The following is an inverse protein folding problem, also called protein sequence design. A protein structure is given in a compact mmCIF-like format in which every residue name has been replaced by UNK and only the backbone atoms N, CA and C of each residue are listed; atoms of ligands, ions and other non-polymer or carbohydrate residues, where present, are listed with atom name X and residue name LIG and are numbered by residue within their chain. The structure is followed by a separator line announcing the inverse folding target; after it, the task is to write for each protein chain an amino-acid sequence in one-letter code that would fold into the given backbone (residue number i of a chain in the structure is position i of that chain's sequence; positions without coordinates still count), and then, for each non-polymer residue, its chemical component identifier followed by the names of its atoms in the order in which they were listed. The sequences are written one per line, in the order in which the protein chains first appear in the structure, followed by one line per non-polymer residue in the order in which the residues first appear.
data_IF_361692200619
#
_entry.id   IF_361692200619
#
_cell.length_a   1.000
_cell.length_b   1.000
_cell.length_c   1.000
_cell.angle_alpha   90.00
_cell.angle_beta   90.00
_cell.angle_gamma   90.00
#
_symmetry.space_group_name_H-M   'P 1'
#
loop_
_entity.id
_entity.type
_entity.pdbx_description
1 polymer ?
#
# COMPACT_ATOMS: atom_id res chain seq x y z
N UNK A 1 -17.46 -1.49 17.27
CA UNK A 1 -18.96 -0.86 16.54
C UNK A 1 -18.79 -1.66 15.27
N UNK A 2 -17.40 -2.42 14.56
CA UNK A 2 -18.07 -3.45 13.29
C UNK A 2 -18.41 -4.68 13.39
N UNK A 3 -18.12 -5.05 15.10
CA UNK A 3 -19.08 -6.15 15.39
C UNK A 3 -20.76 -6.07 15.58
N UNK A 4 -20.81 -4.62 15.83
CA UNK A 4 -22.42 -4.53 15.97
C UNK A 4 -23.22 -3.94 14.94
N UNK A 5 -22.90 -3.26 14.37
CA UNK A 5 -23.35 -2.88 12.61
C UNK A 5 -22.59 -3.27 11.40
N UNK A 6 -22.83 -4.09 11.00
CA UNK A 6 -21.87 -4.74 9.64
C UNK A 6 -22.77 -4.41 8.47
N UNK A 7 -22.51 -3.12 8.31
CA UNK A 7 -22.85 -2.19 7.12
C UNK A 7 -21.22 -2.47 6.44
N UNK A 8 -21.57 -2.57 4.70
CA UNK A 8 -20.69 -2.24 3.99
C UNK A 8 -19.76 -1.28 4.07
N UNK A 9 -20.38 -0.01 4.66
CA UNK A 9 -19.97 1.18 4.75
C UNK A 9 -18.31 1.64 4.86
N UNK A 10 -17.95 2.10 4.64
CA UNK A 10 -15.80 3.07 4.99
C UNK A 10 -16.71 3.31 5.93
N UNK A 11 -15.20 3.48 7.05
CA UNK A 11 -14.88 4.47 7.82
C UNK A 11 -15.54 5.62 8.00
N UNK A 12 -15.74 6.51 6.63
CA UNK A 12 -16.59 7.58 6.42
C UNK A 12 -18.10 7.70 6.93
N UNK A 13 -18.55 6.37 7.34
CA UNK A 13 -20.06 6.19 7.17
C UNK A 13 -20.50 6.25 8.84
N UNK A 14 -19.10 5.35 9.58
CA UNK A 14 -18.97 5.71 10.70
C UNK A 14 -18.95 6.94 11.45
N UNK A 15 -18.14 8.23 10.52
CA UNK A 15 -17.97 9.51 10.83
C UNK A 15 -19.00 10.27 10.14
N UNK A 16 -19.93 10.23 9.70
CA UNK A 16 -21.36 10.81 9.45
C UNK A 16 -22.21 10.18 10.30
N UNK A 17 -22.48 9.18 10.98
CA UNK A 17 -23.76 8.55 11.53
C UNK A 17 -23.35 8.64 13.16
N UNK A 18 -22.35 8.90 13.79
CA UNK A 18 -22.13 9.15 14.81
C UNK A 18 -21.04 10.47 15.44
N UNK A 19 -20.63 10.98 14.60
CA UNK A 19 -20.16 12.15 14.82
C UNK A 19 -21.14 13.84 13.94
N UNK A 20 -21.18 13.57 12.37
CA UNK A 20 -22.01 14.65 12.35
C UNK A 20 -22.00 14.14 10.49
N UNK A 21 -22.66 14.62 9.72
CA UNK A 21 -22.66 14.53 7.67
C UNK A 21 -21.38 15.24 7.65
N UNK A 22 -20.60 16.13 8.54
CA UNK A 22 -19.62 17.08 8.00
C UNK A 22 -18.14 16.21 8.02
N UNK A 23 -18.25 15.76 9.14
CA UNK A 23 -17.09 14.37 9.68
C UNK A 23 -17.52 13.59 8.54
N UNK A 24 -18.12 13.20 7.64
CA UNK A 24 -18.20 11.81 7.02
C UNK A 24 -17.69 12.41 5.86
N UNK A 25 -18.28 13.48 5.38
CA UNK A 25 -17.83 14.16 3.79
C UNK A 25 -16.04 14.29 4.23
N UNK A 26 -16.25 14.98 5.40
CA UNK A 26 -14.20 15.28 5.31
C UNK A 26 -13.22 13.89 5.33
N UNK A 27 -13.96 13.02 5.79
CA UNK A 27 -13.41 11.46 6.01
C UNK A 27 -12.88 11.06 5.06
N UNK A 28 -14.23 11.57 4.28
CA UNK A 28 -14.13 10.38 2.55
C UNK A 28 -13.23 11.32 2.11
N UNK A 29 -13.21 12.69 1.96
CA UNK A 29 -12.48 13.53 1.16
C UNK A 29 -10.76 13.48 1.41
N UNK A 30 -10.74 12.97 2.65
CA UNK A 30 -9.57 12.68 3.31
C UNK A 30 -8.41 11.76 2.93
N UNK A 31 -9.60 10.90 2.64
CA UNK A 31 -9.09 9.50 2.92
C UNK A 31 -8.52 8.94 1.10
N UNK A 32 -9.42 9.93 0.40
CA UNK A 32 -9.31 9.84 -1.53
C UNK A 32 -8.12 10.48 -1.45
N UNK A 33 -7.24 11.96 -1.09
CA UNK A 33 -6.51 12.45 -1.29
C UNK A 33 -5.28 11.72 -1.15
N UNK A 34 -5.31 10.86 0.30
CA UNK A 34 -4.35 10.24 0.80
C UNK A 34 -3.69 8.52 0.04
N UNK A 35 -4.90 8.27 -0.39
CA UNK A 35 -4.73 7.20 -1.49
C UNK A 35 -4.05 7.85 -3.09
N UNK A 36 -4.92 9.02 -3.20
CA UNK A 36 -4.19 9.28 -3.96
C UNK A 36 -2.41 10.03 -4.09
N UNK A 37 -1.67 10.29 -2.80
CA UNK A 37 -0.81 10.92 -2.68
C UNK A 37 0.64 9.78 -2.40
N UNK A 38 -0.35 8.46 -1.95
CA UNK A 38 0.26 7.15 -1.99
C UNK A 38 0.34 6.37 -3.24
N UNK A 39 -0.61 6.65 -3.89
CA UNK A 39 -0.49 5.69 -5.74
C UNK A 39 1.11 7.12 -6.12
N UNK A 40 0.56 8.20 -6.45
CA UNK A 40 1.60 8.75 -6.44
C UNK A 40 3.44 8.26 -5.98
N UNK A 41 3.19 8.76 -4.92
CA UNK A 41 4.62 8.02 -4.11
C UNK A 41 5.52 6.70 -4.87
N UNK A 42 4.03 5.47 -5.28
CA UNK A 42 4.68 4.49 -5.32
C UNK A 42 5.02 4.12 -6.69
N UNK A 43 4.23 4.89 -7.45
CA UNK A 43 4.54 5.19 -8.91
C UNK A 43 6.06 5.51 -9.29
N UNK A 44 5.98 6.58 -8.71
CA UNK A 44 7.53 7.12 -8.23
C UNK A 44 8.75 6.71 -7.71
N UNK A 45 8.76 6.23 -6.96
CA UNK A 45 9.18 5.22 -6.40
C UNK A 45 10.02 3.67 -7.57
N UNK A 46 8.88 2.96 -8.03
CA UNK A 46 9.15 2.15 -8.93
C UNK A 46 9.99 2.69 -10.36
N UNK A 47 9.66 4.13 -10.39
CA UNK A 47 10.41 4.57 -11.55
C UNK A 47 12.18 4.79 -11.18
N UNK A 48 11.95 5.21 -9.64
CA UNK A 48 13.35 5.41 -9.73
C UNK A 48 14.50 4.00 -9.64
N UNK A 49 13.42 3.12 -8.51
CA UNK A 49 14.20 1.78 -8.31
C UNK A 49 14.62 1.00 -9.96
N UNK A 50 13.94 1.30 -11.13
CA UNK A 50 13.93 0.66 -12.53
C UNK A 50 15.25 1.57 -12.99
N UNK A 51 15.40 2.94 -12.55
CA UNK A 51 16.38 3.84 -12.66
C UNK A 51 17.67 2.96 -12.63
N UNK A 52 17.66 3.14 -11.00
CA UNK A 52 18.72 2.31 -10.60
C UNK A 52 19.74 1.24 -11.31
N UNK A 53 18.65 0.19 -11.69
CA UNK A 53 19.44 -1.18 -12.43
C UNK A 53 19.52 -0.75 -14.19
N UNK A 54 18.58 0.47 -14.62
CA UNK A 54 18.51 0.43 -16.23
C UNK A 54 18.38 2.44 -15.97
N UNK A 55 19.90 2.99 -15.99
CA UNK A 55 19.83 4.68 -15.88
C UNK A 55 19.06 5.04 -17.33
N UNK A 56 19.05 4.49 -18.15
CA UNK A 56 19.06 5.25 -19.18
C UNK A 56 17.27 5.05 -20.05
N UNK A 57 16.77 4.19 -18.99
CA UNK A 57 15.21 3.99 -18.99
C UNK A 57 14.59 4.95 -18.58
N UNK A 58 13.87 5.85 -19.19
CA UNK A 58 12.61 7.03 -19.09
C UNK A 58 11.75 6.49 -18.30
N UNK A 59 11.42 7.53 -16.99
CA UNK A 59 10.77 6.66 -15.73
C UNK A 59 9.00 6.76 -16.66
N UNK A 60 8.58 7.38 -17.26
CA UNK A 60 7.24 6.96 -17.45
C UNK A 60 6.77 5.02 -18.48
N UNK A 61 8.21 4.21 -18.39
CA UNK A 61 7.89 3.47 -19.28
C UNK A 61 7.56 2.40 -17.85
N UNK A 62 8.14 2.47 -17.13
CA UNK A 62 8.47 1.44 -15.49
C UNK A 62 6.42 1.93 -14.79
N UNK A 63 6.62 3.20 -14.68
CA UNK A 63 5.45 4.04 -14.19
C UNK A 63 3.88 3.15 -15.01
N UNK A 64 4.01 3.07 -16.47
CA UNK A 64 2.73 2.57 -17.27
C UNK A 64 2.77 0.97 -17.18
N UNK A 65 3.94 0.59 -16.88
CA UNK A 65 3.75 -1.02 -16.84
C UNK A 65 3.44 -1.18 -15.25
N UNK A 66 3.31 -0.09 -14.50
CA UNK A 66 2.92 -0.84 -12.73
C UNK A 66 1.44 -0.59 -12.56
N UNK A 67 1.19 0.46 -12.97
CA UNK A 67 -0.34 0.97 -13.28
C UNK A 67 -0.94 -0.07 -14.12
N UNK A 68 -0.50 -0.61 -15.46
CA UNK A 68 -1.36 -1.82 -16.25
C UNK A 68 -1.52 -2.32 -15.17
N UNK A 69 -0.54 -3.20 -14.84
CA UNK A 69 -0.05 -4.68 -13.61
C UNK A 69 -1.51 -4.23 -12.28
N UNK A 70 -1.45 -3.25 -12.27
CA UNK A 70 -2.47 -2.90 -10.68
C UNK A 70 -3.75 -3.19 -11.57
N UNK A 71 -4.18 -2.66 -12.28
CA UNK A 71 -5.29 -2.38 -13.31
C UNK A 71 -5.96 -3.55 -13.55
N UNK A 72 -4.82 -4.56 -14.25
CA UNK A 72 -5.35 -5.88 -14.30
C UNK A 72 -5.75 -6.85 -12.78
N UNK A 73 -4.60 -6.57 -11.99
CA UNK A 73 -4.82 -7.38 -10.62
C UNK A 73 -6.37 -6.94 -10.44
N UNK A 74 -6.52 -5.58 -10.82
CA UNK A 74 -8.13 -5.29 -10.32
C UNK A 74 -9.31 -5.98 -11.30
N UNK A 75 -8.71 -6.48 -11.77
CA UNK A 75 -9.69 -7.21 -12.63
C UNK A 75 -9.39 -8.70 -12.47
N UNK A 76 -8.84 -8.67 -12.12
CA UNK A 76 -8.58 -10.18 -12.13
C UNK A 76 -8.70 -11.63 -10.71
N UNK A 77 -8.95 -10.58 -9.76
CA UNK A 77 -8.48 -11.33 -8.46
C UNK A 77 -9.51 -11.30 -7.28
N UNK A 78 -10.50 -11.32 -7.12
CA UNK A 78 -11.74 -11.36 -6.15
C UNK A 78 -11.17 -13.28 -5.33
N UNK A 79 -10.64 -13.79 -5.64
CA UNK A 79 -10.26 -14.90 -5.61
C UNK A 79 -8.79 -15.34 -4.98
N UNK A 80 -8.21 -14.51 -6.46
CA UNK A 80 -6.20 -14.35 -6.08
C UNK A 80 -5.26 -13.65 -5.29
N UNK A 81 -6.65 -12.81 -4.99
CA UNK A 81 -5.68 -11.45 -4.22
C UNK A 81 -5.77 -11.92 -2.88
N UNK A 82 -6.16 -12.62 -1.99
CA UNK A 82 -6.40 -13.46 -0.58
C UNK A 82 -4.86 -14.26 -0.71
N UNK A 83 -4.79 -15.32 -1.51
CA UNK A 83 -3.27 -15.91 -1.29
C UNK A 83 -1.93 -15.47 -1.90
N UNK A 84 -2.30 -14.58 -2.47
CA UNK A 84 -1.09 -13.87 -3.20
C UNK A 84 -0.74 -12.88 -1.69
N UNK A 85 -1.69 -12.11 -1.29
CA UNK A 85 -1.49 -11.09 -0.03
C UNK A 85 -0.83 -12.38 1.12
N UNK A 86 -1.57 -13.47 1.45
CA UNK A 86 -0.80 -13.93 2.22
C UNK A 86 0.64 -14.63 2.01
N UNK A 87 1.28 -14.74 0.89
CA UNK A 87 1.93 -14.78 0.93
C UNK A 87 3.21 -13.53 0.55
N UNK A 88 2.61 -12.94 0.24
CA UNK A 88 3.77 -11.28 0.72
C UNK A 88 3.80 -10.96 2.01
N UNK A 89 3.05 -11.23 2.52
CA UNK A 89 2.47 -10.63 4.17
C UNK A 89 3.64 -12.25 4.72
N UNK A 90 3.92 -13.10 4.40
CA UNK A 90 4.81 -14.13 5.14
C UNK A 90 6.42 -13.73 4.57
N UNK A 91 7.07 -12.94 3.73
CA UNK A 91 8.02 -12.28 3.23
C UNK A 91 8.76 -11.03 4.10
N UNK A 92 7.38 -9.99 4.17
CA UNK A 92 7.81 -8.85 4.57
C UNK A 92 7.01 -9.08 6.39
N UNK A 93 7.32 -10.31 6.84
CA UNK A 93 7.32 -11.07 8.38
C UNK A 93 8.51 -11.64 8.39
N UNK A 94 9.03 -12.61 7.54
CA UNK A 94 10.35 -13.02 7.66
C UNK A 94 11.46 -11.78 7.40
N UNK A 95 11.17 -11.27 6.89
CA UNK A 95 12.27 -9.88 6.36
C UNK A 95 11.89 -9.24 7.91
N UNK A 96 11.25 -9.00 8.45
CA UNK A 96 11.79 -7.96 9.63
C UNK A 96 12.24 -8.99 10.50
N UNK A 97 11.62 -10.61 10.82
CA UNK A 97 12.56 -11.44 11.92
C UNK A 97 14.13 -11.35 11.81
N UNK A 98 14.19 -11.77 10.34
CA UNK A 98 15.49 -11.43 9.49
C UNK A 98 16.48 -9.78 10.20
N UNK A 99 15.70 -8.91 10.08
CA UNK A 99 16.65 -7.95 10.44
C UNK A 99 16.58 -7.93 12.06
N UNK A 100 15.40 -8.08 12.58
CA UNK A 100 15.75 -7.90 13.93
C UNK A 100 16.76 -8.76 14.64
N UNK A 101 17.27 -9.49 14.37
CA UNK A 101 17.99 -11.11 14.43
C UNK A 101 19.60 -10.11 14.10
N UNK A 102 19.81 -9.93 12.99
CA UNK A 102 21.13 -9.21 12.41
C UNK A 102 20.91 -7.79 12.84
N UNK A 103 20.18 -7.07 13.32
CA UNK A 103 20.36 -5.66 13.85
C UNK A 103 20.77 -6.26 16.17
N UNK A 104 20.27 -7.17 16.49
CA UNK A 104 21.05 -8.05 17.57
C UNK A 104 22.49 -8.12 17.55
N UNK A 105 22.26 -8.36 16.21
CA UNK A 105 23.97 -9.31 16.31
C UNK A 105 25.26 -7.96 15.94
N UNK A 106 24.50 -7.25 16.47
CA UNK A 106 25.38 -5.60 16.77
C UNK A 106 26.30 -4.90 15.36
N UNK A 107 26.43 -5.55 14.33
CA UNK A 107 27.14 -5.12 13.17
C UNK A 107 26.34 -4.73 12.20
N UNK A 108 25.01 -4.50 12.33
CA UNK A 108 24.26 -3.70 11.51
C UNK A 108 24.04 -2.16 11.97
N UNK A 109 24.03 -2.19 12.99
CA UNK A 109 24.02 -0.77 13.89
C UNK A 109 24.98 0.40 13.40
N UNK A 110 26.14 0.17 13.37
CA UNK A 110 27.69 0.53 12.76
C UNK A 110 27.93 0.98 10.98
N UNK A 111 27.02 0.28 10.39
CA UNK A 111 27.06 0.41 8.86
C UNK A 111 26.09 1.50 8.26
N UNK A 112 24.92 2.40 9.07
CA UNK A 112 24.45 3.35 8.65
C UNK A 112 24.56 4.47 10.07
#
# INVERSE_FOLDING_TARGET
MLFLEPVTGSFAVYAHRYMSPFFGYLTAWSYWFMWMAVGISEITAIGVYVQFWFPEMAQWIPALIAVGLVALANLAAVRLYGEIEFWFAMIKVTTIIVMIIIGLGGDFLRLW
#
